data_IF_273806787729
#
_entry.id   IF_273806787729
#
_cell.length_a   1.000
_cell.length_b   1.000
_cell.length_c   1.000
_cell.angle_alpha   90.00
_cell.angle_beta   90.00
_cell.angle_gamma   90.00
#
_symmetry.space_group_name_H-M   'P 1'
#
loop_
_entity.id
_entity.type
_entity.pdbx_description
1 polymer ?
#
# COMPACT_ATOMS: atom_id res chain seq x y z
N UNK A 1 -1.87 0.52 25.03
CA UNK A 1 -1.41 -0.23 24.43
C UNK A 1 -1.39 -0.07 22.86
N UNK A 2 -0.22 0.12 22.00
CA UNK A 2 -0.40 0.21 20.44
C UNK A 2 -0.11 -0.85 19.90
N UNK A 3 -1.14 -1.58 18.56
CA UNK A 3 -1.00 -2.71 18.18
C UNK A 3 0.05 -2.25 17.32
N UNK A 4 1.19 -3.13 16.87
CA UNK A 4 1.72 -3.27 15.84
C UNK A 4 1.06 -4.02 14.63
N UNK A 5 0.95 -3.85 12.90
CA UNK A 5 0.63 -4.51 12.33
C UNK A 5 2.17 -5.16 11.94
N UNK A 6 1.79 -6.58 11.94
CA UNK A 6 2.86 -7.89 10.82
C UNK A 6 2.35 -7.39 9.38
N UNK A 7 2.99 -7.16 8.66
CA UNK A 7 2.75 -6.96 6.95
C UNK A 7 3.78 -7.56 6.17
N UNK A 8 3.86 -8.62 5.76
CA UNK A 8 4.54 -9.12 4.44
C UNK A 8 3.96 -8.54 3.02
N UNK A 9 5.40 -8.52 2.11
CA UNK A 9 5.05 -8.37 0.47
C UNK A 9 5.74 -9.44 -0.57
N UNK A 10 5.21 -10.01 -0.75
CA UNK A 10 6.14 -10.97 -2.17
C UNK A 10 5.73 -10.20 -3.19
N UNK A 11 6.77 -9.51 -4.21
CA UNK A 11 6.83 -9.65 -5.52
C UNK A 11 6.39 -10.83 -6.35
N UNK A 12 5.21 -10.43 -6.88
CA UNK A 12 4.90 -11.06 -8.28
C UNK A 12 5.16 -11.19 -9.44
N UNK A 13 5.26 -9.84 -9.90
CA UNK A 13 5.42 -9.27 -11.22
C UNK A 13 5.82 -8.01 -11.16
N UNK A 14 7.54 -7.86 -11.81
CA UNK A 14 7.94 -6.75 -12.46
C UNK A 14 8.19 -6.40 -14.32
N UNK A 15 7.39 -5.42 -14.09
CA UNK A 15 7.75 -4.82 -15.49
C UNK A 15 8.58 -3.77 -14.98
N UNK A 16 9.68 -3.34 -15.72
CA UNK A 16 10.21 -2.50 -15.44
C UNK A 16 9.77 -0.93 -15.84
N UNK A 17 10.55 -0.26 -14.83
CA UNK A 17 9.39 1.68 -14.77
C UNK A 17 8.03 1.04 -15.25
N UNK A 18 7.90 0.88 -14.86
CA UNK A 18 6.19 0.56 -15.47
C UNK A 18 5.17 -0.03 -14.22
N UNK A 19 5.74 -1.39 -13.96
CA UNK A 19 4.84 -2.18 -13.32
C UNK A 19 5.64 -2.64 -12.10
N UNK A 20 4.64 -2.59 -10.84
CA UNK A 20 4.95 -4.11 -9.80
C UNK A 20 3.75 -4.35 -9.13
N UNK A 21 3.58 -5.78 -8.94
CA UNK A 21 2.56 -6.56 -8.10
C UNK A 21 3.02 -7.09 -7.28
N UNK A 22 2.26 -6.81 -6.03
CA UNK A 22 2.60 -7.75 -5.09
C UNK A 22 1.76 -8.40 -4.09
N UNK A 23 1.83 -9.49 -3.67
CA UNK A 23 1.09 -10.09 -2.64
C UNK A 23 0.99 -10.25 -1.37
N UNK A 24 0.48 -9.18 -0.53
CA UNK A 24 0.34 -8.91 0.69
C UNK A 24 0.19 -9.81 1.77
N UNK A 25 0.93 -10.31 2.92
CA UNK A 25 0.10 -11.24 3.71
C UNK A 25 0.65 -10.86 5.24
N UNK A 26 0.55 -11.35 6.36
CA UNK A 26 0.07 -10.81 7.87
C UNK A 26 -1.22 -10.85 8.19
N UNK A 27 -1.02 -10.14 8.98
CA UNK A 27 -2.69 -9.44 9.80
C UNK A 27 -3.56 -8.82 8.68
N UNK A 28 -2.90 -8.58 7.89
CA UNK A 28 -3.78 -8.12 6.58
C UNK A 28 -3.17 -9.16 5.05
N UNK A 29 -4.34 -9.33 4.38
CA UNK A 29 -3.73 -10.17 3.08
C UNK A 29 -4.81 -9.46 2.06
N UNK A 30 -3.75 -9.65 0.84
CA UNK A 30 -4.77 -9.29 -0.61
C UNK A 30 -3.10 -8.92 -1.59
N UNK A 31 -3.32 -7.94 -2.46
CA UNK A 31 -2.70 -7.62 -3.10
C UNK A 31 -2.84 -5.97 -3.65
N UNK A 32 -0.88 -5.86 -3.96
CA UNK A 32 -0.46 -4.11 -4.14
C UNK A 32 -0.65 -4.15 -5.57
N UNK A 33 -0.43 -3.40 -5.83
CA UNK A 33 -0.79 -2.91 -7.59
C UNK A 33 0.27 -1.51 -7.57
N UNK A 34 1.29 -0.58 -7.86
CA UNK A 34 1.94 -0.09 -8.30
C UNK A 34 2.17 0.19 -9.59
N UNK A 35 1.30 0.83 -10.59
CA UNK A 35 2.01 1.55 -12.05
C UNK A 35 2.24 2.98 -12.13
N UNK A 36 3.42 2.87 -13.29
CA UNK A 36 4.01 4.48 -13.39
C UNK A 36 3.48 4.48 -15.18
N UNK A 37 3.09 5.64 -14.87
CA UNK A 37 3.00 6.00 -16.74
C UNK A 37 3.41 7.42 -16.99
N UNK A 38 3.90 7.06 -17.95
CA UNK A 38 4.40 8.96 -18.45
C UNK A 38 3.52 9.66 -19.21
N UNK A 39 3.58 11.16 -18.32
CA UNK A 39 2.74 11.86 -19.08
C UNK A 39 3.74 13.35 -20.02
N UNK A 40 2.42 13.74 -19.97
CA UNK A 40 3.33 15.03 -20.93
C UNK A 40 3.91 16.57 -20.28
N UNK A 41 3.97 16.19 -18.74
CA UNK A 41 5.13 16.77 -18.15
C UNK A 41 4.92 15.62 -16.39
N UNK A 42 5.65 14.70 -16.63
CA UNK A 42 5.72 14.44 -15.88
C UNK A 42 5.87 12.71 -15.59
N UNK A 43 5.52 11.80 -14.44
CA UNK A 43 4.79 10.76 -14.36
C UNK A 43 4.09 10.60 -13.37
N UNK A 44 3.07 9.91 -13.81
CA UNK A 44 1.80 9.85 -13.28
C UNK A 44 1.78 8.15 -12.58
N UNK A 45 2.26 8.42 -11.05
CA UNK A 45 2.09 7.24 -10.48
C UNK A 45 0.68 6.61 -9.92
N UNK A 46 0.36 5.54 -10.11
CA UNK A 46 -0.84 4.40 -9.71
C UNK A 46 -0.89 3.81 -8.71
N UNK A 47 -1.19 3.80 -7.09
CA UNK A 47 -0.88 2.85 -6.42
C UNK A 47 -1.84 2.54 -6.12
N UNK A 48 -2.57 1.00 -5.52
CA UNK A 48 -3.45 0.53 -5.47
C UNK A 48 -3.55 -0.52 -4.12
N UNK A 49 -4.11 -0.73 -3.19
CA UNK A 49 -3.85 -1.37 -2.07
C UNK A 49 -5.42 -2.14 -1.46
N UNK A 50 -5.43 -3.47 -2.57
CA UNK A 50 -6.93 -3.83 -1.91
C UNK A 50 -6.18 -5.36 -0.75
N UNK A 51 -6.66 -5.10 0.38
CA UNK A 51 -6.40 -5.68 1.27
C UNK A 51 -8.04 -5.99 2.66
N UNK A 52 -7.76 -7.10 3.06
CA UNK A 52 -8.64 -7.73 3.78
C UNK A 52 -7.95 -7.98 5.49
N UNK A 53 -8.19 -8.17 6.41
CA UNK A 53 -7.93 -8.69 7.51
C UNK A 53 -8.02 -10.10 8.02
N UNK A 54 -6.97 -10.26 8.26
CA UNK A 54 -6.96 -11.91 8.68
C UNK A 54 -6.40 -12.27 10.04
N UNK A 55 -6.07 -11.26 10.98
CA UNK A 55 -5.53 -11.60 12.14
C UNK A 55 -7.15 -11.55 13.02
N UNK A 56 -7.49 -12.41 13.51
CA UNK A 56 -8.35 -13.56 14.08
C UNK A 56 -9.42 -12.22 14.86
N UNK A 57 -8.87 -11.27 15.95
CA UNK A 57 -9.44 -9.93 16.67
C UNK A 57 -10.07 -8.61 15.57
N UNK A 58 -9.32 -9.11 14.44
CA UNK A 58 -9.32 -7.87 13.30
C UNK A 58 -10.85 -8.50 12.41
N UNK A 59 -10.77 -9.82 12.11
CA UNK A 59 -11.87 -10.45 11.70
C UNK A 59 -12.88 -10.25 12.45
N UNK A 60 -13.26 -10.60 13.30
CA UNK A 60 -14.47 -10.81 14.80
C UNK A 60 -14.58 -9.62 14.70
N UNK A 61 -14.00 -8.07 14.64
CA UNK A 61 -14.37 -7.12 15.10
C UNK A 61 -14.87 -6.39 13.83
N UNK A 62 -14.56 -6.72 12.64
CA UNK A 62 -14.78 -6.23 11.26
C UNK A 62 -16.01 -5.24 10.62
N UNK A 63 -17.55 -6.10 11.38
CA UNK A 63 -18.13 -5.78 11.08
C UNK A 63 -18.38 -4.12 12.24
N UNK A 64 -17.88 -4.06 13.49
CA UNK A 64 -17.88 -2.77 14.22
C UNK A 64 -17.06 -1.82 13.88
N UNK A 65 -15.63 -2.12 13.41
CA UNK A 65 -14.69 -1.39 13.00
C UNK A 65 -14.44 -1.04 11.62
N UNK A 66 -15.43 -1.11 10.72
CA UNK A 66 -15.10 -1.16 9.46
C UNK A 66 -14.51 0.10 8.97
N UNK A 67 -15.15 1.01 9.29
CA UNK A 67 -15.31 2.98 9.27
C UNK A 67 -13.55 3.30 9.53
N UNK A 68 -13.62 2.88 11.35
CA UNK A 68 -12.06 2.63 11.59
C UNK A 68 -11.00 1.80 10.46
N UNK A 69 -11.14 1.08 10.33
CA UNK A 69 -9.49 0.41 9.26
C UNK A 69 -9.83 0.77 7.97
N UNK A 70 -10.65 1.79 7.35
CA UNK A 70 -10.97 1.96 6.22
C UNK A 70 -10.45 3.35 6.11
N UNK A 71 -10.74 4.42 7.34
CA UNK A 71 -10.13 5.41 7.38
C UNK A 71 -8.63 5.01 7.87
N UNK A 72 -8.01 4.15 8.19
CA UNK A 72 -6.88 4.10 8.96
C UNK A 72 -6.04 3.76 7.12
N UNK A 73 -6.71 2.93 6.56
CA UNK A 73 -5.85 2.77 5.22
C UNK A 73 -6.26 3.76 4.27
N UNK A 74 -7.07 4.48 4.13
CA UNK A 74 -6.62 5.87 3.41
C UNK A 74 -5.63 7.25 4.14
N UNK A 75 -5.54 6.58 5.12
CA UNK A 75 -4.09 7.63 5.78
C UNK A 75 -3.04 6.93 5.49
N UNK A 76 -2.93 5.85 5.48
CA UNK A 76 -1.35 5.04 5.34
C UNK A 76 -1.31 5.34 3.76
N UNK A 77 -2.63 5.19 2.61
CA UNK A 77 -1.71 5.35 1.11
C UNK A 77 -1.94 6.83 1.19
N UNK A 78 -2.09 8.01 1.89
CA UNK A 78 -1.91 9.34 1.52
C UNK A 78 -0.41 9.63 2.03
N UNK A 79 -0.36 9.01 3.23
CA UNK A 79 1.22 8.98 3.70
C UNK A 79 1.92 8.19 2.81
N UNK A 80 2.20 7.32 2.17
CA UNK A 80 2.61 6.33 1.40
C UNK A 80 3.15 7.29 -0.08
N UNK A 81 1.70 7.84 -0.77
CA UNK A 81 2.24 9.11 -1.35
C UNK A 81 3.07 10.18 -1.55
N UNK A 82 2.78 10.68 -0.19
CA UNK A 82 3.72 11.87 0.40
C UNK A 82 5.23 11.56 0.06
N UNK A 83 4.86 10.57 1.07
CA UNK A 83 6.58 9.50 1.07
C UNK A 83 7.37 9.68 0.15
N UNK A 84 6.63 9.08 -1.23
CA UNK A 84 7.20 8.33 -1.99
C UNK A 84 7.86 9.68 -3.21
N UNK A 85 7.11 10.78 -3.14
CA UNK A 85 7.07 11.95 -3.82
C UNK A 85 8.15 12.65 -3.02
N UNK A 86 8.12 12.74 -1.77
CA UNK A 86 9.31 13.72 -1.03
C UNK A 86 10.25 12.69 -1.79
N UNK A 87 10.42 10.98 -1.50
CA UNK A 87 11.98 10.32 -1.58
C UNK A 87 12.42 10.73 -2.87
N UNK A 88 11.45 10.82 -4.49
CA UNK A 88 11.42 10.98 -5.82
C UNK A 88 12.14 12.52 -5.93
N UNK A 89 12.11 13.46 -5.01
CA UNK A 89 12.18 14.83 -5.32
C UNK A 89 13.23 15.35 -4.16
N UNK A 90 13.64 14.49 -3.56
CA UNK A 90 15.04 14.20 -2.89
C UNK A 90 15.83 14.25 -3.51
N UNK A 91 16.03 13.17 -4.51
CA UNK A 91 16.85 12.74 -5.71
C UNK A 91 18.28 11.77 -5.14
N UNK A 92 18.26 10.85 -4.28
CA UNK A 92 18.83 9.89 -3.60
C UNK A 92 19.28 9.73 -4.86
N UNK A 93 20.72 9.57 -5.45
CA UNK A 93 21.83 8.80 -6.12
C UNK A 93 21.91 7.73 -5.88
N UNK A 94 20.88 6.67 -6.43
CA UNK A 94 21.05 5.10 -6.28
C UNK A 94 22.32 5.22 -7.01
#
# INVERSE_FOLDING_TARGET
MSYRLDVGAVIREIKPEALIRADIYGDIQGECLCCVEEEMQGTRGFFDLHVRTMHPWMTLLSPFLKSYFSENHKRIMVKGIQGFRRHLAEGDKI
#
